data_IF_214165788883
#
_entry.id   IF_214165788883
#
_cell.length_a   1.000
_cell.length_b   1.000
_cell.length_c   1.000
_cell.angle_alpha   90.00
_cell.angle_beta   90.00
_cell.angle_gamma   90.00
#
_symmetry.space_group_name_H-M   'P 1'
#
loop_
_entity.id
_entity.type
_entity.pdbx_description
1 polymer ?
#
# COMPACT_ATOMS: atom_id res chain seq x y z
N UNK A 1 -56.93 -32.11 15.25
CA UNK A 1 -55.00 -32.13 15.69
C UNK A 1 -54.13 -32.54 14.59
N UNK A 2 -54.86 -32.85 13.51
CA UNK A 2 -53.82 -33.04 12.27
C UNK A 2 -53.30 -32.03 11.59
N UNK A 3 -53.98 -30.57 11.61
CA UNK A 3 -52.94 -29.73 10.89
C UNK A 3 -51.71 -29.00 11.79
N UNK A 4 -52.26 -28.90 13.28
CA UNK A 4 -51.29 -28.22 13.88
C UNK A 4 -49.90 -28.96 13.87
N UNK A 5 -49.60 -30.28 13.80
CA UNK A 5 -48.53 -31.00 13.88
C UNK A 5 -47.74 -30.88 12.18
N UNK A 6 -48.54 -30.82 11.69
CA UNK A 6 -47.97 -30.16 9.85
C UNK A 6 -47.63 -28.95 9.78
N UNK A 7 -47.77 -27.90 10.60
CA UNK A 7 -47.25 -26.51 10.81
C UNK A 7 -45.87 -26.82 11.44
N UNK A 8 -45.90 -27.68 12.50
CA UNK A 8 -44.45 -27.56 13.50
C UNK A 8 -43.51 -28.42 13.09
N UNK A 9 -43.58 -28.90 12.25
CA UNK A 9 -42.56 -29.90 11.48
C UNK A 9 -41.91 -28.88 10.71
N UNK A 10 -42.79 -28.19 9.53
CA UNK A 10 -42.58 -27.42 8.06
C UNK A 10 -41.20 -26.55 9.16
N UNK A 11 -41.44 -25.65 10.54
CA UNK A 11 -40.52 -24.85 11.01
C UNK A 11 -39.36 -25.38 11.79
N UNK A 12 -39.82 -26.70 12.03
CA UNK A 12 -38.50 -27.44 12.24
C UNK A 12 -37.46 -28.18 10.78
N UNK A 13 -38.01 -27.91 10.04
CA UNK A 13 -37.19 -28.72 8.27
C UNK A 13 -36.59 -26.87 7.96
N UNK A 14 -36.87 -25.76 8.69
CA UNK A 14 -36.49 -24.50 7.55
C UNK A 14 -35.16 -23.82 8.75
N UNK A 15 -34.91 -24.93 9.88
CA UNK A 15 -34.41 -24.08 10.46
C UNK A 15 -32.10 -24.82 10.54
N UNK A 16 -32.14 -26.22 9.57
CA UNK A 16 -31.02 -25.89 9.34
C UNK A 16 -29.76 -25.75 7.86
N UNK A 17 -31.02 -24.60 7.47
CA UNK A 17 -30.35 -24.23 6.36
C UNK A 17 -29.56 -22.72 6.17
N UNK A 18 -29.49 -22.08 7.63
CA UNK A 18 -28.71 -21.12 7.65
C UNK A 18 -27.29 -20.73 8.17
N UNK A 19 -26.98 -22.32 8.36
CA UNK A 19 -25.51 -22.04 8.26
C UNK A 19 -24.44 -22.31 6.96
N UNK A 20 -24.80 -21.14 6.55
CA UNK A 20 -24.53 -21.00 4.99
C UNK A 20 -22.93 -20.88 5.93
N UNK A 21 -21.80 -22.00 5.43
CA UNK A 21 -19.93 -21.90 6.05
C UNK A 21 -20.15 -20.51 4.72
N UNK A 22 -19.81 -19.59 5.41
CA UNK A 22 -18.88 -18.36 4.94
C UNK A 22 -17.45 -18.41 5.07
N UNK A 23 -17.31 -18.51 3.94
CA UNK A 23 -16.00 -18.57 3.46
C UNK A 23 -15.23 -17.74 3.89
N UNK A 24 -14.65 -17.32 4.90
CA UNK A 24 -13.55 -16.09 4.83
C UNK A 24 -12.41 -16.39 4.26
N UNK A 25 -12.13 -15.57 2.86
CA UNK A 25 -11.10 -15.21 2.38
C UNK A 25 -9.98 -14.50 2.94
N UNK A 26 -9.48 -15.32 3.37
CA UNK A 26 -7.90 -14.54 4.31
C UNK A 26 -6.96 -14.22 3.11
N UNK A 27 -6.62 -12.78 2.91
CA UNK A 27 -5.63 -12.28 2.22
C UNK A 27 -4.16 -11.69 2.65
N UNK A 28 -3.38 -12.28 1.82
CA UNK A 28 -1.82 -12.11 2.72
C UNK A 28 -1.42 -11.46 2.13
N UNK A 29 -0.82 -9.80 2.27
CA UNK A 29 -0.33 -8.64 2.16
C UNK A 29 1.16 -8.71 2.01
N UNK A 30 2.15 -8.63 1.03
CA UNK A 30 3.35 -8.49 1.17
C UNK A 30 4.02 -7.26 0.28
N UNK A 31 4.44 -6.38 1.23
CA UNK A 31 5.44 -5.51 0.30
C UNK A 31 6.45 -6.02 -0.50
N UNK A 32 6.35 -5.64 -1.94
CA UNK A 32 7.43 -6.63 -2.62
C UNK A 32 8.62 -5.26 -3.21
N UNK A 33 8.45 -4.25 -3.03
CA UNK A 33 8.83 -3.07 -4.05
C UNK A 33 8.59 -1.65 -3.99
N UNK A 34 9.02 -0.70 -4.46
CA UNK A 34 8.88 0.82 -4.31
C UNK A 34 9.09 1.11 -5.71
N UNK A 35 8.46 2.03 -5.89
CA UNK A 35 8.83 3.25 -6.78
C UNK A 35 8.76 4.48 -6.40
N UNK A 36 9.18 5.22 -7.65
CA UNK A 36 9.25 6.80 -7.47
C UNK A 36 9.18 7.81 -8.13
N UNK A 37 9.06 9.11 -7.90
CA UNK A 37 8.95 9.78 -9.46
C UNK A 37 8.55 11.32 -8.82
N UNK A 38 9.64 12.20 -9.21
CA UNK A 38 8.80 13.42 -8.93
C UNK A 38 8.40 14.27 -9.66
N UNK A 39 7.56 15.33 -9.15
CA UNK A 39 6.02 15.68 -9.46
C UNK A 39 6.77 17.50 -8.92
N UNK A 40 5.45 17.98 -10.14
CA UNK A 40 5.57 19.42 -9.64
C UNK A 40 3.76 19.74 -10.14
N UNK A 41 3.50 21.06 -9.14
CA UNK A 41 2.60 21.28 -9.06
C UNK A 41 2.24 22.28 -10.42
N UNK A 42 1.45 21.80 -11.17
CA UNK A 42 0.76 22.88 -12.77
C UNK A 42 -0.69 23.28 -12.40
N UNK A 43 -0.83 24.34 -11.38
CA UNK A 43 -2.25 24.72 -11.42
C UNK A 43 -2.74 24.42 -10.56
N UNK A 44 -3.83 23.19 -10.69
CA UNK A 44 -4.00 22.24 -9.42
C UNK A 44 -3.88 20.82 -9.55
N UNK A 45 -2.36 20.86 -10.76
CA UNK A 45 -2.97 19.17 -10.98
C UNK A 45 -1.42 19.11 -10.68
N UNK A 46 -0.74 18.02 -10.34
CA UNK A 46 0.89 17.64 -10.02
C UNK A 46 1.16 16.73 -11.20
N UNK A 47 1.89 16.90 -12.23
CA UNK A 47 2.42 16.13 -13.27
C UNK A 47 3.72 15.89 -13.28
N UNK A 48 4.12 15.14 -14.01
CA UNK A 48 5.26 14.51 -13.69
C UNK A 48 6.87 15.54 -14.03
N UNK A 49 7.40 15.66 -13.48
CA UNK A 49 8.27 16.07 -13.84
C UNK A 49 9.58 16.08 -14.97
N UNK A 50 9.43 16.97 -16.16
CA UNK A 50 10.18 16.78 -17.42
C UNK A 50 11.73 17.64 -16.80
N UNK A 51 12.67 16.65 -16.91
CA UNK A 51 14.37 16.84 -16.59
C UNK A 51 14.53 18.19 -17.49
N UNK A 52 13.88 18.72 -18.56
CA UNK A 52 14.52 19.89 -19.37
C UNK A 52 14.52 21.19 -18.73
N UNK A 53 13.77 21.16 -17.74
CA UNK A 53 13.39 22.84 -17.37
C UNK A 53 13.73 22.73 -15.62
N UNK A 54 14.38 23.34 -15.20
CA UNK A 54 15.21 24.58 -13.64
C UNK A 54 13.33 24.17 -12.82
N UNK A 55 13.05 24.04 -11.82
CA UNK A 55 12.41 24.33 -11.20
C UNK A 55 12.52 24.72 -9.65
N UNK A 56 12.07 25.24 -8.61
CA UNK A 56 12.32 26.11 -7.32
C UNK A 56 12.42 24.63 -6.44
N UNK A 57 13.16 24.90 -5.50
CA UNK A 57 13.29 23.55 -4.79
C UNK A 57 11.77 23.04 -4.21
N UNK A 58 11.20 24.48 -3.48
CA UNK A 58 9.87 24.70 -2.90
C UNK A 58 8.78 23.85 -3.86
N UNK A 59 9.24 23.96 -4.87
CA UNK A 59 8.17 23.27 -6.04
C UNK A 59 8.26 21.69 -6.31
N UNK A 60 8.88 20.87 -5.96
CA UNK A 60 9.80 19.98 -5.92
C UNK A 60 8.39 19.06 -5.02
N UNK A 61 7.64 18.06 -5.65
CA UNK A 61 6.93 16.66 -4.50
C UNK A 61 7.57 15.33 -5.16
N UNK A 62 7.78 14.59 -4.23
CA UNK A 62 8.57 13.17 -4.24
C UNK A 62 6.83 12.05 -4.49
N UNK A 63 6.67 11.54 -5.61
CA UNK A 63 5.66 10.50 -4.45
C UNK A 63 6.63 9.18 -4.68
N UNK A 64 6.04 8.62 -3.64
CA UNK A 64 6.56 7.18 -3.43
C UNK A 64 5.34 6.48 -3.49
N UNK A 65 5.66 5.09 -4.19
CA UNK A 65 4.59 4.36 -4.26
C UNK A 65 4.66 2.70 -3.93
N UNK A 66 4.32 1.76 -2.80
CA UNK A 66 4.70 0.56 -2.18
C UNK A 66 4.27 -0.43 -3.11
N UNK A 67 4.89 -1.05 -3.49
CA UNK A 67 4.40 -1.94 -4.10
C UNK A 67 4.04 -3.34 -3.70
N UNK A 68 2.67 -3.56 -3.23
CA UNK A 68 1.89 -5.08 -2.71
C UNK A 68 1.83 -5.57 -3.58
N UNK A 69 2.11 -7.24 -3.25
CA UNK A 69 1.39 -8.05 -4.00
C UNK A 69 0.58 -9.39 -2.52
N UNK A 70 -0.81 -9.76 -3.40
CA UNK A 70 -2.29 -9.92 -2.64
C UNK A 70 -1.97 -11.38 -2.81
N UNK A 71 -2.03 -12.64 -1.74
CA UNK A 71 -2.18 -14.04 -2.16
C UNK A 71 -3.60 -14.08 -1.07
N UNK A 72 -4.38 -15.40 -1.99
CA UNK A 72 -5.51 -15.73 -1.10
C UNK A 72 -4.99 -17.00 -0.87
N UNK A 73 -5.20 -17.04 0.68
CA UNK A 73 -5.20 -17.96 1.52
C UNK A 73 -5.89 -19.38 2.00
N UNK A 74 -7.47 -18.71 1.68
CA UNK A 74 -8.59 -20.00 1.63
C UNK A 74 -8.48 -21.13 0.79
N UNK A 75 -7.57 -22.00 0.79
CA UNK A 75 -8.45 -23.64 0.67
C UNK A 75 -8.61 -24.41 1.59
N UNK A 76 -9.39 -24.23 2.54
CA UNK A 76 -10.09 -25.06 3.47
C UNK A 76 -10.27 -26.70 2.55
N UNK A 77 -9.37 -27.51 3.41
CA UNK A 77 -9.50 -29.29 2.32
C UNK A 77 -10.68 -29.56 1.61
N UNK A 78 -10.96 -29.48 0.30
CA UNK A 78 -12.14 -30.13 -0.14
C UNK A 78 -11.25 -31.37 -1.11
N UNK A 79 -10.99 -32.19 0.31
CA UNK A 79 -10.69 -33.79 -0.03
C UNK A 79 -12.34 -34.27 -0.26
N UNK A 80 -12.86 -33.97 -1.49
CA UNK A 80 -14.11 -34.49 -2.10
C UNK A 80 -14.80 -35.02 -3.43
N UNK A 81 -14.10 -36.49 -3.61
CA UNK A 81 -14.51 -36.79 -4.67
C UNK A 81 -15.50 -35.92 -5.72
N UNK A 82 -15.40 -36.42 -7.35
CA UNK A 82 -16.32 -35.94 -8.14
C UNK A 82 -17.52 -36.57 -8.13
N UNK A 83 -18.48 -36.43 -7.36
CA UNK A 83 -19.53 -36.43 -7.17
C UNK A 83 -20.80 -35.55 -7.65
N UNK A 84 -21.37 -35.18 -9.27
CA UNK A 84 -22.57 -34.50 -9.86
C UNK A 84 -22.98 -33.41 -9.50
N UNK A 85 -22.25 -32.35 -10.32
CA UNK A 85 -22.57 -30.93 -9.95
C UNK A 85 -24.48 -30.70 -10.43
N UNK A 86 -25.32 -30.80 -9.49
CA UNK A 86 -26.44 -30.24 -9.53
C UNK A 86 -26.43 -28.25 -9.37
N UNK A 87 -26.28 -27.83 -10.45
CA UNK A 87 -26.10 -26.38 -9.86
C UNK A 87 -27.99 -26.14 -9.64
N UNK A 88 -27.92 -25.59 -8.10
CA UNK A 88 -28.74 -24.92 -7.74
C UNK A 88 -28.33 -23.46 -7.83
N UNK A 89 -29.59 -22.91 -8.29
CA UNK A 89 -29.36 -21.06 -8.31
C UNK A 89 -29.54 -20.94 -6.83
N UNK A 90 -28.64 -20.63 -6.05
CA UNK A 90 -28.33 -19.69 -4.53
C UNK A 90 -28.22 -18.48 -4.70
N UNK A 91 -29.15 -17.95 -4.23
CA UNK A 91 -28.75 -16.27 -3.92
C UNK A 91 -27.31 -15.93 -3.39
N UNK A 92 -26.10 -16.35 -3.97
CA UNK A 92 -24.95 -15.68 -3.53
C UNK A 92 -24.86 -14.60 -2.20
N UNK A 93 -24.98 -14.84 -1.45
CA UNK A 93 -25.11 -13.61 -0.23
C UNK A 93 -23.67 -12.99 0.10
N UNK A 94 -22.74 -12.21 -0.41
CA UNK A 94 -21.31 -11.95 0.38
C UNK A 94 -21.62 -12.10 1.90
N UNK A 95 -20.40 -13.13 2.14
CA UNK A 95 -20.24 -13.94 3.04
C UNK A 95 -18.71 -13.20 3.90
N UNK A 96 -18.94 -12.76 4.96
CA UNK A 96 -17.63 -12.49 5.72
C UNK A 96 -17.00 -11.33 5.58
N UNK A 97 -16.43 -10.58 6.18
CA UNK A 97 -15.26 -10.01 6.61
C UNK A 97 -14.03 -10.01 6.19
N UNK A 98 -13.75 -9.81 5.15
CA UNK A 98 -12.09 -10.09 4.64
C UNK A 98 -11.09 -10.03 5.79
N UNK A 99 -10.54 -10.70 6.00
CA UNK A 99 -9.38 -10.72 6.94
C UNK A 99 -7.76 -10.58 6.35
N UNK A 100 -7.53 -9.48 6.20
CA UNK A 100 -6.23 -9.12 5.45
C UNK A 100 -4.95 -9.12 6.77
N UNK A 101 -3.92 -9.95 6.10
CA UNK A 101 -3.30 -10.34 7.08
C UNK A 101 -1.37 -9.66 6.38
N UNK A 102 -1.10 -8.23 7.14
CA UNK A 102 0.37 -8.05 6.74
C UNK A 102 1.23 -8.53 7.38
N UNK A 103 1.93 -9.24 5.99
CA UNK A 103 3.35 -10.06 6.55
C UNK A 103 4.42 -9.42 6.38
N UNK A 104 4.73 -8.09 6.09
CA UNK A 104 5.86 -7.33 6.85
C UNK A 104 5.10 -5.97 6.36
N UNK A 105 5.79 -5.08 7.35
CA UNK A 105 5.48 -3.53 7.51
C UNK A 105 6.75 -2.75 7.18
N UNK A 106 6.62 -1.12 6.71
CA UNK A 106 7.86 -0.71 6.71
C UNK A 106 7.90 -0.12 7.84
N UNK A 107 9.34 -0.07 8.38
CA UNK A 107 9.67 -0.10 10.06
C UNK A 107 10.43 1.44 10.11
N UNK A 108 11.42 1.80 9.21
CA UNK A 108 11.88 3.09 8.72
C UNK A 108 11.89 3.28 6.90
N UNK A 109 12.34 4.35 7.39
CA UNK A 109 12.50 4.62 5.95
C UNK A 109 13.77 5.88 6.10
N UNK A 110 14.44 6.02 4.50
CA UNK A 110 15.31 6.97 4.48
C UNK A 110 15.57 7.50 2.94
N UNK A 111 16.05 8.86 3.08
CA UNK A 111 16.15 9.49 1.46
C UNK A 111 17.39 10.15 1.93
N UNK A 112 18.31 9.28 0.64
CA UNK A 112 19.40 10.18 0.46
C UNK A 112 19.67 11.04 -0.79
N UNK A 113 20.36 11.54 -1.01
CA UNK A 113 20.85 12.83 -2.46
C UNK A 113 21.95 13.10 -2.45
N UNK A 114 22.08 12.99 -3.77
CA UNK A 114 23.67 13.21 -4.12
C UNK A 114 23.45 14.29 -5.44
N UNK A 115 24.74 14.96 -5.91
CA UNK A 115 24.97 15.88 -6.67
C UNK A 115 25.70 14.81 -7.64
N UNK A 116 24.78 14.88 -8.72
CA UNK A 116 25.39 13.88 -9.84
C UNK A 116 27.07 14.38 -10.90
N UNK A 117 27.11 15.53 -10.23
CA UNK A 117 28.17 15.93 -10.95
C UNK A 117 29.44 15.50 -10.08
N UNK A 118 29.16 15.24 -8.79
CA UNK A 118 29.91 15.25 -7.46
C UNK A 118 29.40 13.81 -6.71
N UNK A 119 29.32 12.99 -7.31
CA UNK A 119 29.07 11.41 -6.86
C UNK A 119 29.22 10.71 -5.70
N UNK A 120 30.69 11.03 -5.37
CA UNK A 120 30.92 10.52 -4.22
C UNK A 120 30.81 11.25 -2.92
N UNK A 121 29.48 11.72 -2.34
CA UNK A 121 29.16 12.13 -0.91
C UNK A 121 27.40 12.14 -1.75
N UNK A 122 26.92 11.04 -0.66
CA UNK A 122 25.34 10.74 -0.23
C UNK A 122 25.46 11.66 0.97
N UNK A 123 24.04 12.52 0.85
CA UNK A 123 23.33 13.51 2.01
C UNK A 123 22.91 12.64 2.12
N UNK A 124 22.35 12.43 3.86
CA UNK A 124 20.91 11.90 4.24
C UNK A 124 20.09 12.75 4.65
N UNK A 125 18.84 13.37 3.59
CA UNK A 125 18.02 14.53 3.87
C UNK A 125 16.51 13.96 4.06
N UNK A 126 16.67 13.10 5.10
CA UNK A 126 15.39 12.09 5.82
C UNK A 126 14.40 13.38 6.57
N UNK A 127 14.74 14.11 7.61
CA UNK A 127 14.42 14.52 9.05
C UNK A 127 14.29 16.19 7.91
N UNK A 128 14.45 16.37 6.39
CA UNK A 128 14.27 17.35 5.45
C UNK A 128 13.01 17.38 4.53
N UNK A 129 12.50 16.78 5.02
CA UNK A 129 11.68 15.71 4.17
C UNK A 129 10.58 15.70 5.28
N UNK A 130 8.78 15.92 4.21
CA UNK A 130 7.59 15.78 5.45
C UNK A 130 6.78 15.70 4.10
N UNK A 131 5.66 14.97 4.73
CA UNK A 131 4.40 13.93 3.87
C UNK A 131 3.66 15.42 3.39
N UNK A 132 3.48 15.57 2.28
CA UNK A 132 2.49 16.81 1.81
C UNK A 132 0.99 16.64 2.37
N UNK A 133 0.72 17.87 2.63
CA UNK A 133 -0.82 18.46 3.48
C UNK A 133 -0.78 17.65 5.27
N UNK A 134 0.62 17.28 5.41
CA UNK A 134 0.89 16.97 6.68
C UNK A 134 1.63 17.47 7.73
N UNK A 135 2.29 18.13 8.85
CA UNK A 135 3.64 18.60 9.12
C UNK A 135 4.19 17.66 9.83
N UNK A 136 4.51 16.84 9.42
CA UNK A 136 4.90 15.52 10.08
C UNK A 136 6.27 14.88 9.28
N UNK A 137 7.20 14.37 10.02
CA UNK A 137 8.35 14.01 9.22
C UNK A 137 7.82 12.70 8.96
N UNK A 138 8.49 11.72 8.00
CA UNK A 138 8.27 10.81 7.17
C UNK A 138 8.51 9.50 8.21
N UNK A 139 9.27 9.60 9.00
CA UNK A 139 9.71 8.78 9.66
C UNK A 139 8.56 8.34 11.19
N UNK A 140 7.61 9.58 11.86
CA UNK A 140 6.27 9.75 12.28
C UNK A 140 5.19 9.38 11.51
N UNK A 141 5.01 9.77 10.39
CA UNK A 141 4.36 9.39 9.52
C UNK A 141 4.15 7.99 9.20
N UNK A 142 5.38 7.26 9.03
CA UNK A 142 5.66 5.84 8.86
C UNK A 142 5.00 4.87 10.30
N UNK A 143 5.82 5.14 11.37
CA UNK A 143 5.47 5.06 12.62
C UNK A 143 3.79 4.98 12.90
N UNK A 144 2.66 5.52 12.74
CA UNK A 144 1.39 5.92 12.82
C UNK A 144 0.45 5.39 11.53
N UNK A 145 0.84 5.05 10.42
CA UNK A 145 -0.09 4.57 9.39
C UNK A 145 0.19 3.41 8.61
N UNK A 146 1.55 2.79 9.47
CA UNK A 146 1.77 1.11 8.94
C UNK A 146 1.32 0.40 9.84
N UNK A 147 0.81 -1.10 9.19
CA UNK A 147 0.71 -1.15 7.68
C UNK A 147 -0.57 -0.71 7.20
N UNK A 148 0.06 -0.61 5.87
CA UNK A 148 -1.30 -0.56 4.72
C UNK A 148 -0.75 0.74 4.27
N UNK A 149 0.10 1.37 4.04
CA UNK A 149 0.58 2.71 3.58
C UNK A 149 1.00 2.13 1.89
N UNK A 150 -0.45 2.78 1.04
CA UNK A 150 0.15 2.27 -0.43
C UNK A 150 0.66 3.27 -1.34
N UNK A 151 0.83 4.81 -1.16
CA UNK A 151 1.68 5.99 -1.31
C UNK A 151 1.45 6.75 -0.52
N UNK A 152 2.34 7.98 -1.46
CA UNK A 152 2.61 9.36 0.04
C UNK A 152 2.82 10.04 -1.33
N UNK A 153 3.10 11.31 -1.02
CA UNK A 153 3.70 12.57 -1.35
C UNK A 153 5.07 12.92 -0.63
N UNK A 154 5.71 13.43 -0.73
CA UNK A 154 7.26 13.92 0.01
C UNK A 154 7.08 15.61 -0.26
N UNK A 155 7.33 16.58 0.39
CA UNK A 155 7.76 18.09 0.12
C UNK A 155 9.45 18.43 0.93
N UNK A 156 10.13 18.87 0.47
CA UNK A 156 11.12 19.77 1.65
C UNK A 156 10.32 20.65 2.79
N UNK A 157 10.62 20.32 3.95
CA UNK A 157 10.50 21.02 5.34
C UNK A 157 11.67 22.49 5.05
N UNK A 158 13.35 22.09 5.27
CA UNK A 158 14.29 22.44 4.96
C UNK A 158 14.60 22.28 3.28
N UNK A 159 15.12 23.38 2.89
CA UNK A 159 15.80 23.69 1.41
C UNK A 159 17.97 24.00 1.74
N UNK A 160 18.12 24.16 2.47
CA UNK A 160 18.87 25.19 2.89
C UNK A 160 20.37 24.15 2.64
N UNK A 161 20.22 23.15 2.77
CA UNK A 161 21.03 22.50 2.35
C UNK A 161 21.45 21.87 1.25
N UNK A 162 20.15 21.80 0.29
CA UNK A 162 19.88 20.82 -0.63
C UNK A 162 20.51 21.67 -1.96
N UNK A 163 21.62 20.62 -2.54
CA UNK A 163 21.87 20.91 -4.14
C UNK A 163 21.19 21.73 -5.05
N UNK A 164 21.35 22.51 -6.27
CA UNK A 164 20.72 23.13 -7.01
C UNK A 164 20.47 21.71 -8.27
N UNK A 165 21.63 20.59 -8.25
CA UNK A 165 21.02 19.76 -9.08
C UNK A 165 21.23 18.21 -8.05
N UNK A 166 20.33 17.25 -7.89
CA UNK A 166 20.09 16.12 -6.96
C UNK A 166 19.86 14.94 -8.21
N UNK A 167 20.27 13.68 -7.27
CA UNK A 167 19.31 12.75 -7.86
C UNK A 167 19.31 12.02 -6.30
N UNK A 168 17.97 11.67 -6.24
CA UNK A 168 17.14 11.23 -4.86
C UNK A 168 17.26 9.41 -4.81
N UNK A 169 17.62 8.87 -3.77
CA UNK A 169 17.49 7.31 -3.49
C UNK A 169 16.68 7.10 -1.77
N UNK A 170 15.99 6.73 -1.75
CA UNK A 170 15.03 6.44 -1.08
C UNK A 170 14.90 4.82 -0.46
N UNK A 171 14.37 4.71 0.49
CA UNK A 171 15.25 3.02 1.12
C UNK A 171 14.08 3.00 2.46
N UNK A 172 12.90 1.64 1.98
CA UNK A 172 12.43 1.63 3.07
C UNK A 172 13.28 0.34 3.63
N UNK A 173 13.18 0.08 4.89
CA UNK A 173 13.79 -1.20 5.49
C UNK A 173 11.94 -2.06 6.49
N UNK A 174 11.84 -2.98 6.14
CA UNK A 174 11.06 -3.62 6.54
C UNK A 174 11.02 -4.48 7.96
N UNK A 175 9.80 -4.38 8.69
CA UNK A 175 10.36 -5.65 10.39
C UNK A 175 10.98 -7.12 10.04
N UNK A 176 11.08 -7.53 8.88
CA UNK A 176 11.55 -8.74 8.25
C UNK A 176 13.35 -8.75 8.24
N UNK A 177 13.65 -7.24 8.40
CA UNK A 177 14.84 -6.58 7.97
C UNK A 177 15.32 -6.71 6.33
N UNK A 178 14.30 -7.07 5.73
CA UNK A 178 14.22 -6.69 4.23
C UNK A 178 14.56 -5.05 3.51
N UNK A 179 15.16 -4.88 2.78
CA UNK A 179 15.13 -3.60 2.14
C UNK A 179 14.52 -3.75 0.76
N UNK A 180 13.83 -2.53 0.70
CA UNK A 180 13.37 -2.25 -0.84
C UNK A 180 13.46 -0.84 -1.12
N UNK A 181 14.28 -0.28 -2.21
CA UNK A 181 14.52 1.00 -2.86
C UNK A 181 14.27 1.26 -4.02
N UNK A 182 14.08 2.49 -4.29
CA UNK A 182 13.74 3.44 -5.26
C UNK A 182 14.86 4.49 -5.53
N UNK A 183 15.46 4.44 -6.58
CA UNK A 183 15.99 5.58 -7.68
C UNK A 183 15.57 6.70 -8.29
N UNK A 184 16.19 7.99 -8.33
CA UNK A 184 14.98 9.07 -8.45
C UNK A 184 15.59 9.66 -10.00
N UNK A 185 14.94 9.85 -10.75
CA UNK A 185 15.76 11.28 -11.85
C UNK A 185 16.52 11.94 -11.38
N UNK A 186 17.55 12.75 -12.24
CA UNK A 186 18.35 13.80 -11.79
C UNK A 186 17.04 15.12 -11.73
N UNK A 187 16.93 15.95 -10.72
CA UNK A 187 16.38 17.47 -10.80
C UNK A 187 17.17 18.19 -10.34
N UNK A 188 16.99 19.24 -11.56
CA UNK A 188 17.59 20.74 -11.21
C UNK A 188 16.75 21.54 -11.34
N UNK A 189 17.51 22.44 -10.01
CA UNK A 189 16.99 23.79 -9.66
C UNK A 189 17.04 25.22 -9.89
N UNK A 190 16.64 26.27 -9.88
CA UNK A 190 17.03 27.82 -10.01
C UNK A 190 17.86 28.28 -8.77
#
# INVERSE_FOLDING_TARGET
MKKTVRTLLLIFSIIPILFACCNEDTYEVTITGMESRALVLDGNNYIEFDVESPINKEDLLIEVLIIETERITSIEQAGESPKERKVVKAAVVPCGDQIVLFKNRIESFKVEITDPDNSSTRLDITEQLQVEGTERSISEYIAENSPGIRGFLLEFSDISNIPDRIQYYLEATLDDGTKVSSEGRVVNFN
#
